data_IF_678517242881
#
_entry.id   IF_678517242881
#
_cell.length_a   1.000
_cell.length_b   1.000
_cell.length_c   1.000
_cell.angle_alpha   90.00
_cell.angle_beta   90.00
_cell.angle_gamma   90.00
#
_symmetry.space_group_name_H-M   'P 1'
#
loop_
_entity.id
_entity.type
_entity.pdbx_description
1 polymer ?
#
# COMPACT_ATOMS: atom_id res chain seq x y z
N UNK A 1 1.91 -52.69 -68.46
CA UNK A 1 1.37 -51.33 -67.72
C UNK A 1 1.69 -51.42 -66.25
N UNK A 2 2.82 -50.87 -65.58
CA UNK A 2 2.84 -50.92 -64.04
C UNK A 2 1.93 -49.97 -63.82
N UNK A 3 1.27 -49.55 -62.37
CA UNK A 3 0.60 -48.84 -62.25
C UNK A 3 1.09 -48.13 -60.79
N UNK A 4 1.83 -47.23 -60.51
CA UNK A 4 2.49 -46.85 -59.72
C UNK A 4 1.47 -45.99 -58.81
N UNK A 5 1.26 -46.28 -57.46
CA UNK A 5 0.36 -45.80 -56.14
C UNK A 5 1.62 -45.26 -55.50
N UNK A 6 1.69 -43.64 -55.54
CA UNK A 6 2.14 -42.74 -54.39
C UNK A 6 0.97 -42.79 -53.14
N UNK A 7 1.55 -43.09 -52.53
CA UNK A 7 1.14 -42.65 -50.91
C UNK A 7 2.11 -41.65 -50.44
N UNK A 8 1.52 -40.13 -50.51
CA UNK A 8 1.47 -39.12 -49.81
C UNK A 8 0.87 -39.15 -48.25
N UNK A 9 2.27 -39.31 -47.41
CA UNK A 9 1.73 -38.85 -45.86
C UNK A 9 2.08 -37.77 -45.33
N UNK A 10 0.71 -37.50 -44.93
CA UNK A 10 0.75 -35.99 -44.63
C UNK A 10 1.31 -36.12 -42.96
N UNK A 11 2.30 -35.50 -42.75
CA UNK A 11 2.69 -35.21 -41.35
C UNK A 11 2.05 -33.71 -40.92
N UNK A 12 1.30 -34.38 -40.17
CA UNK A 12 0.48 -33.29 -38.99
C UNK A 12 1.70 -33.01 -38.09
N UNK A 13 2.04 -31.56 -38.47
CA UNK A 13 2.77 -30.86 -37.30
C UNK A 13 2.00 -30.24 -36.23
N UNK A 14 2.23 -30.79 -35.11
CA UNK A 14 1.43 -30.41 -33.72
C UNK A 14 1.94 -29.12 -33.90
N UNK A 15 1.57 -27.93 -33.98
CA UNK A 15 2.13 -26.92 -33.40
C UNK A 15 1.47 -26.43 -31.56
N UNK A 16 2.62 -27.02 -30.97
CA UNK A 16 2.43 -26.30 -29.52
C UNK A 16 2.32 -25.31 -29.50
N UNK A 17 1.42 -24.23 -29.25
CA UNK A 17 1.34 -23.06 -29.03
C UNK A 17 1.83 -23.08 -27.42
N UNK A 18 2.61 -22.83 -27.53
CA UNK A 18 3.78 -22.49 -26.03
C UNK A 18 2.41 -20.95 -25.03
N UNK A 19 1.85 -21.06 -24.03
CA UNK A 19 1.34 -20.32 -23.73
C UNK A 19 2.43 -19.68 -22.97
N UNK A 20 2.86 -18.20 -23.21
CA UNK A 20 3.64 -17.52 -22.46
C UNK A 20 3.43 -17.85 -20.99
N UNK A 21 4.63 -18.34 -20.45
CA UNK A 21 4.70 -17.79 -18.66
C UNK A 21 4.37 -16.82 -18.47
N UNK A 22 3.17 -16.38 -18.04
CA UNK A 22 2.95 -14.94 -17.27
C UNK A 22 3.73 -14.75 -16.03
N UNK A 23 5.39 -14.20 -16.04
CA UNK A 23 5.53 -14.15 -15.04
C UNK A 23 4.64 -13.04 -14.03
N UNK A 24 4.95 -13.68 -12.41
CA UNK A 24 4.05 -12.79 -11.74
C UNK A 24 4.04 -11.24 -11.76
N UNK A 25 3.39 -10.46 -11.83
CA UNK A 25 3.47 -9.36 -11.54
C UNK A 25 3.78 -8.48 -10.61
N UNK A 26 5.27 -7.84 -10.18
CA UNK A 26 5.76 -7.39 -9.48
C UNK A 26 4.49 -6.29 -8.56
N UNK A 27 4.82 -6.32 -6.92
CA UNK A 27 4.02 -5.42 -6.21
C UNK A 27 4.99 -4.24 -5.93
N UNK A 28 5.27 -3.66 -6.42
CA UNK A 28 6.54 -2.63 -6.36
C UNK A 28 6.95 -1.29 -4.90
N UNK A 29 5.22 -1.60 -4.19
CA UNK A 29 5.31 -0.51 -3.51
C UNK A 29 4.09 -0.88 -2.62
N UNK A 30 3.63 -0.29 -1.46
CA UNK A 30 2.53 0.05 -0.71
C UNK A 30 1.19 0.38 -1.79
N UNK A 31 0.54 -0.51 -1.62
CA UNK A 31 -0.78 -0.69 -2.39
C UNK A 31 -0.29 -1.08 -3.85
N UNK A 32 0.63 -1.61 -4.42
CA UNK A 32 0.92 -1.41 -5.65
C UNK A 32 1.26 -0.53 -6.61
N UNK A 33 1.63 -1.34 -8.21
CA UNK A 33 2.43 -0.10 -8.49
C UNK A 33 1.40 1.06 -9.03
N UNK A 34 0.31 0.99 -9.18
CA UNK A 34 -0.76 2.21 -9.17
C UNK A 34 -1.26 2.71 -8.39
N UNK A 35 -0.68 2.54 -7.02
CA UNK A 35 -1.10 2.97 -5.37
C UNK A 35 -2.87 3.00 -5.31
N UNK A 36 -3.26 2.31 -5.82
CA UNK A 36 -4.85 1.32 -5.85
C UNK A 36 -5.56 0.38 -5.24
N UNK A 37 -4.34 -0.50 -5.02
CA UNK A 37 -4.43 -1.87 -4.17
C UNK A 37 -5.06 -2.82 -5.10
N UNK A 38 -4.66 -2.78 -6.40
CA UNK A 38 -5.15 -3.63 -7.63
C UNK A 38 -4.06 -4.28 -8.12
N UNK A 39 -3.90 -5.35 -8.63
CA UNK A 39 -3.02 -6.19 -9.05
C UNK A 39 -3.39 -6.88 -10.75
N UNK A 40 -2.33 -6.56 -11.62
CA UNK A 40 -3.24 -6.87 -13.11
C UNK A 40 -3.35 -8.40 -13.05
N UNK A 41 -2.91 -9.08 -12.49
CA UNK A 41 -2.96 -10.36 -12.69
C UNK A 41 -4.22 -11.00 -12.31
N UNK A 42 -4.18 -12.31 -12.97
CA UNK A 42 -5.70 -13.45 -13.65
C UNK A 42 -5.16 -14.22 -12.55
N UNK A 43 -6.21 -14.84 -11.50
CA UNK A 43 -6.79 -15.63 -11.16
C UNK A 43 -7.02 -16.88 -11.93
N UNK A 44 -6.16 -17.88 -11.34
CA UNK A 44 -6.10 -19.29 -12.27
C UNK A 44 -7.17 -19.87 -11.46
N UNK A 45 -7.94 -19.38 -10.59
CA UNK A 45 -9.39 -20.43 -9.64
C UNK A 45 -10.52 -18.64 -9.71
N UNK A 46 -11.35 -19.30 -9.40
CA UNK A 46 -12.47 -18.61 -9.38
C UNK A 46 -13.29 -18.31 -7.93
N UNK A 47 -12.55 -19.58 -6.59
CA UNK A 47 -12.63 -20.03 -5.66
C UNK A 47 -11.46 -20.54 -4.75
N UNK A 48 -11.14 -20.63 -3.80
CA UNK A 48 -10.33 -21.27 -2.68
C UNK A 48 -10.97 -22.37 -2.90
N UNK A 49 -10.54 -24.07 -3.37
CA UNK A 49 -10.72 -25.19 -3.08
C UNK A 49 -11.01 -25.81 -1.54
N UNK A 50 -11.50 -26.55 -1.34
CA UNK A 50 -12.32 -27.27 -0.26
C UNK A 50 -11.43 -28.01 0.75
N UNK A 51 -10.24 -28.23 -0.44
CA UNK A 51 -9.32 -28.81 0.67
C UNK A 51 -8.36 -27.71 0.85
N UNK A 52 -8.32 -26.56 1.01
CA UNK A 52 -7.52 -25.80 1.37
C UNK A 52 -6.02 -25.13 -0.12
N UNK A 53 -5.79 -23.87 0.32
CA UNK A 53 -4.57 -23.49 -1.08
C UNK A 53 -2.97 -24.74 -0.48
N UNK A 54 -2.07 -25.04 -1.00
CA UNK A 54 -0.80 -25.16 -0.98
C UNK A 54 0.20 -24.27 -0.52
N UNK A 55 0.23 -24.05 0.82
CA UNK A 55 1.39 -23.77 0.94
C UNK A 55 3.01 -24.03 0.74
N UNK A 56 3.34 -22.72 -0.42
CA UNK A 56 4.79 -23.34 -1.06
C UNK A 56 5.55 -23.05 -0.42
N UNK A 57 5.70 -21.69 0.71
CA UNK A 57 6.48 -21.25 1.71
C UNK A 57 6.23 -20.93 2.97
N UNK A 58 6.69 -20.68 3.84
CA UNK A 58 6.63 -20.01 5.41
C UNK A 58 7.85 -19.34 6.34
N UNK A 59 8.34 -18.32 6.13
CA UNK A 59 9.49 -18.12 6.58
C UNK A 59 9.32 -16.86 7.68
N UNK A 60 9.51 -17.71 9.14
CA UNK A 60 9.78 -17.18 10.37
C UNK A 60 10.26 -15.36 10.01
N UNK A 61 9.44 -14.65 10.50
CA UNK A 61 9.99 -13.28 10.40
C UNK A 61 9.52 -12.28 12.34
N UNK A 62 10.52 -11.30 12.31
CA UNK A 62 10.47 -10.62 13.44
C UNK A 62 9.07 -10.10 13.72
N UNK A 63 9.19 -9.55 14.44
CA UNK A 63 8.06 -8.24 15.07
C UNK A 63 7.78 -7.43 13.53
N UNK A 64 6.69 -6.72 12.91
CA UNK A 64 6.42 -5.83 12.16
C UNK A 64 4.90 -5.67 11.88
N UNK A 65 4.83 -3.91 11.60
CA UNK A 65 3.49 -3.82 10.59
C UNK A 65 3.87 -3.57 9.05
N UNK A 66 5.38 -3.67 8.47
CA UNK A 66 5.03 -3.63 7.60
C UNK A 66 4.64 -4.38 6.71
N UNK A 67 4.14 -4.21 5.33
CA UNK A 67 3.99 -4.88 3.78
C UNK A 67 5.21 -5.65 3.40
N UNK A 68 4.66 -6.17 2.04
CA UNK A 68 6.02 -6.71 1.61
C UNK A 68 5.90 -5.17 -0.18
N UNK A 69 7.37 -5.26 -0.42
CA UNK A 69 7.41 -5.09 -2.10
C UNK A 69 7.98 -6.16 -2.49
N UNK A 70 7.57 -6.39 -3.46
CA UNK A 70 8.28 -7.56 -4.18
C UNK A 70 8.58 -6.82 -6.06
N UNK A 71 9.42 -7.02 -6.10
CA UNK A 71 10.13 -6.94 -8.01
C UNK A 71 11.21 -8.07 -8.01
N UNK A 72 11.27 -7.99 -8.91
CA UNK A 72 12.79 -8.70 -9.67
C UNK A 72 12.96 -10.13 -8.97
N UNK A 73 11.93 -11.16 -8.36
CA UNK A 73 12.16 -12.41 -7.61
C UNK A 73 12.58 -12.18 -6.15
N UNK A 74 12.35 -11.12 -5.87
CA UNK A 74 12.93 -10.52 -4.43
C UNK A 74 11.33 -10.22 -4.10
N UNK A 75 11.21 -10.11 -2.48
CA UNK A 75 10.54 -9.65 -1.74
C UNK A 75 11.61 -8.81 -0.61
N UNK A 76 10.78 -7.65 -0.35
CA UNK A 76 11.33 -6.79 0.90
C UNK A 76 10.36 -6.15 1.96
N UNK A 77 10.79 -6.67 3.27
CA UNK A 77 9.89 -6.11 4.21
C UNK A 77 10.62 -5.44 5.32
N UNK A 78 10.48 -4.23 6.09
CA UNK A 78 10.78 -3.92 7.44
C UNK A 78 10.34 -4.72 8.34
N UNK A 79 11.46 -5.36 9.12
CA UNK A 79 11.51 -5.82 10.34
C UNK A 79 11.67 -5.80 12.21
N UNK A 80 11.56 -5.55 13.38
CA UNK A 80 12.42 -5.35 14.37
C UNK A 80 13.23 -6.77 14.75
N UNK A 81 14.67 -6.46 14.35
CA UNK A 81 15.24 -7.46 15.19
C UNK A 81 16.17 -6.71 16.21
N UNK A 82 16.31 -8.36 17.46
CA UNK A 82 17.22 -7.76 18.38
C UNK A 82 18.95 -7.92 17.72
N UNK A 83 19.80 -7.05 17.67
CA UNK A 83 20.65 -6.85 17.66
C UNK A 83 21.65 -6.29 18.77
N UNK A 84 22.87 -7.22 19.40
CA UNK A 84 23.42 -6.91 21.17
C UNK A 84 22.32 -6.61 21.85
N UNK A 85 21.68 -6.82 22.05
CA UNK A 85 20.57 -6.70 23.09
C UNK A 85 19.53 -5.43 22.74
N UNK A 86 19.56 -4.90 21.88
CA UNK A 86 18.76 -3.65 21.29
C UNK A 86 18.09 -3.93 19.88
N UNK A 87 16.76 -3.38 20.10
CA UNK A 87 15.46 -4.06 19.21
C UNK A 87 16.20 -2.90 18.16
N UNK A 88 16.24 -3.19 16.90
CA UNK A 88 16.49 -2.23 15.94
C UNK A 88 15.52 -2.62 14.71
N UNK A 89 15.29 -1.64 13.84
CA UNK A 89 14.64 -1.88 12.51
C UNK A 89 15.60 -2.54 11.75
N UNK A 90 15.38 -3.34 10.76
CA UNK A 90 16.13 -4.12 9.61
C UNK A 90 15.27 -3.86 8.19
N UNK A 91 15.87 -4.02 7.38
CA UNK A 91 14.85 -3.90 6.03
C UNK A 91 15.81 -5.67 5.63
N UNK A 92 14.71 -6.48 5.74
CA UNK A 92 14.52 -7.85 4.73
C UNK A 92 14.39 -7.98 3.53
N UNK A 93 15.56 -8.50 2.40
CA UNK A 93 15.39 -9.18 1.67
C UNK A 93 15.17 -10.53 1.16
N UNK A 94 14.00 -11.24 0.79
CA UNK A 94 14.01 -12.70 0.46
C UNK A 94 13.28 -13.05 -0.67
N UNK A 95 13.93 -14.15 -1.13
CA UNK A 95 13.70 -15.22 -2.44
C UNK A 95 12.28 -15.21 -2.37
N UNK A 96 11.66 -14.29 -3.58
CA UNK A 96 9.92 -14.48 -3.70
C UNK A 96 9.40 -15.83 -3.40
N UNK A 97 9.92 -16.90 -4.11
CA UNK A 97 9.80 -18.26 -4.54
C UNK A 97 10.25 -19.45 -3.29
N UNK A 98 10.82 -19.13 -2.37
CA UNK A 98 11.48 -19.58 -1.83
C UNK A 98 11.37 -19.38 -0.15
N UNK A 99 11.27 -18.01 0.10
CA UNK A 99 11.19 -17.33 1.24
C UNK A 99 12.72 -17.23 1.93
N UNK A 100 13.34 -17.49 1.12
CA UNK A 100 14.81 -17.58 1.79
C UNK A 100 15.61 -16.37 2.04
N UNK A 101 16.07 -16.11 3.25
CA UNK A 101 16.45 -14.26 3.11
C UNK A 101 18.30 -14.38 2.54
N UNK A 102 17.96 -13.46 1.65
CA UNK A 102 18.99 -13.23 0.61
C UNK A 102 20.02 -11.76 1.58
N UNK A 103 20.00 -10.96 2.00
CA UNK A 103 20.33 -10.05 2.77
C UNK A 103 18.85 -9.60 4.17
N UNK A 104 20.49 -8.94 5.22
CA UNK A 104 19.17 -7.98 5.76
C UNK A 104 20.11 -6.53 6.25
N UNK A 105 19.64 -5.44 5.97
CA UNK A 105 20.13 -4.36 6.58
C UNK A 105 19.77 -3.38 7.47
N UNK A 106 20.34 -3.56 8.61
CA UNK A 106 20.50 -2.59 10.07
C UNK A 106 19.79 -1.38 9.62
N UNK A 107 19.07 -0.53 9.83
CA UNK A 107 18.71 0.72 10.17
C UNK A 107 18.88 1.65 11.06
N UNK A 108 18.02 1.39 11.58
CA UNK A 108 18.47 2.36 13.63
C UNK A 108 17.86 1.97 14.68
N UNK A 109 17.63 1.96 15.37
CA UNK A 109 16.81 1.78 16.88
C UNK A 109 15.48 1.87 16.89
N UNK A 110 14.80 0.47 16.82
CA UNK A 110 13.64 0.49 16.65
C UNK A 110 12.95 0.87 18.70
N UNK A 111 12.48 2.01 18.60
CA UNK A 111 12.01 2.61 19.94
C UNK A 111 10.36 3.61 19.10
N UNK A 112 9.18 3.47 19.81
CA UNK A 112 8.42 4.03 18.69
C UNK A 112 7.54 4.55 20.13
N UNK A 113 7.48 6.04 20.42
CA UNK A 113 7.11 6.71 21.23
C UNK A 113 5.40 6.66 21.19
N UNK A 114 4.53 7.08 22.59
CA UNK A 114 3.32 6.98 22.18
C UNK A 114 2.83 5.69 22.57
N UNK A 115 3.32 4.47 23.12
CA UNK A 115 2.62 3.50 23.51
C UNK A 115 2.34 1.98 22.82
N UNK A 116 3.22 2.20 21.69
CA UNK A 116 3.41 0.45 20.79
C UNK A 116 4.85 0.20 20.97
N UNK A 117 4.91 -0.01 22.04
CA UNK A 117 6.23 -0.60 22.58
C UNK A 117 6.38 -2.23 22.58
N UNK A 118 7.35 -2.86 21.74
CA UNK A 118 7.51 -4.15 21.55
C UNK A 118 7.40 -5.05 23.16
N UNK A 119 6.29 -6.24 23.37
CA UNK A 119 6.77 -6.38 24.07
C UNK A 119 5.46 -5.64 25.54
N UNK A 120 4.86 -4.84 25.28
CA UNK A 120 3.72 -3.87 26.24
C UNK A 120 3.03 -4.78 26.62
N UNK A 121 2.43 -5.19 27.53
CA UNK A 121 1.06 -6.48 27.98
C UNK A 121 -0.13 -5.49 27.48
N UNK A 122 -0.12 -4.77 27.15
CA UNK A 122 -1.28 -4.20 26.42
C UNK A 122 -0.93 -4.00 24.99
N UNK A 123 -0.31 -4.21 24.11
CA UNK A 123 -0.14 -4.15 22.71
C UNK A 123 -0.34 -5.75 22.27
N UNK A 124 -1.57 -5.99 21.91
CA UNK A 124 -2.20 -6.86 21.54
C UNK A 124 -1.79 -7.65 19.78
N UNK A 125 -1.08 -6.26 19.01
CA UNK A 125 -0.71 -6.21 17.81
C UNK A 125 0.76 -6.97 17.91
N UNK A 126 1.57 -6.50 18.72
CA UNK A 126 3.03 -6.16 18.67
C UNK A 126 3.67 -5.01 18.57
N UNK A 127 4.54 -5.17 18.34
CA UNK A 127 5.38 -3.30 17.60
C UNK A 127 6.17 -3.68 16.77
N UNK A 128 6.63 -2.83 15.68
CA UNK A 128 7.91 -2.74 15.24
C UNK A 128 7.32 -1.81 13.98
N UNK A 129 8.75 -1.79 13.00
CA UNK A 129 8.40 -0.70 11.74
C UNK A 129 7.09 -0.67 11.01
N UNK A 130 6.21 0.57 10.49
CA UNK A 130 5.37 0.50 9.98
C UNK A 130 5.07 0.84 8.63
N UNK A 131 6.13 1.57 7.71
CA UNK A 131 6.56 1.44 6.56
C UNK A 131 6.97 0.67 5.98
N UNK A 132 6.49 0.91 4.81
CA UNK A 132 7.03 -0.46 3.81
C UNK A 132 7.89 -0.44 2.93
N UNK A 133 8.75 -1.08 2.21
CA UNK A 133 9.83 -0.81 1.02
C UNK A 133 8.73 -0.82 0.25
N UNK A 134 9.52 0.41 -0.53
CA UNK A 134 9.48 0.31 -2.37
C UNK A 134 10.49 0.10 -3.34
N UNK A 135 10.25 -0.15 -4.53
CA UNK A 135 11.61 -0.86 -5.10
C UNK A 135 10.87 -0.77 -6.83
N UNK A 136 11.91 -0.41 -7.43
CA UNK A 136 12.19 -0.45 -8.73
C UNK A 136 12.78 -1.49 -9.77
N UNK A 137 13.15 -2.77 -9.02
CA UNK A 137 13.66 -3.87 -9.39
C UNK A 137 15.12 -3.87 -9.10
N UNK A 138 15.84 -2.75 -9.26
CA UNK A 138 17.27 -2.87 -8.97
C UNK A 138 17.45 -2.30 -7.41
N UNK A 139 17.09 -1.04 -7.08
CA UNK A 139 16.93 -1.10 -5.93
C UNK A 139 16.06 -1.11 -5.21
N UNK A 140 15.62 -1.25 -3.46
CA UNK A 140 15.16 -0.57 -2.39
C UNK A 140 15.31 0.42 -1.71
N UNK A 141 14.29 1.51 -1.92
CA UNK A 141 13.68 2.35 -1.09
C UNK A 141 13.15 2.48 0.50
N UNK A 142 13.86 3.01 1.69
CA UNK A 142 12.56 2.45 2.86
C UNK A 142 13.06 3.96 3.40
N UNK A 143 11.60 4.19 4.11
CA UNK A 143 11.51 5.21 4.94
C UNK A 143 11.56 5.11 6.19
N UNK A 144 12.51 4.71 7.46
CA UNK A 144 12.19 4.16 8.16
C UNK A 144 11.45 5.32 9.26
N UNK A 145 11.33 4.46 10.84
CA UNK A 145 11.31 5.00 11.71
C UNK A 145 11.54 6.58 12.22
N UNK A 146 12.89 7.23 12.11
CA UNK A 146 13.24 7.84 12.43
C UNK A 146 13.29 8.63 11.15
N UNK A 147 13.03 8.89 10.14
CA UNK A 147 12.25 9.30 9.06
C UNK A 147 13.94 9.75 8.40
N UNK A 148 14.98 8.73 8.30
CA UNK A 148 15.57 8.35 7.33
C UNK A 148 14.86 8.00 6.06
N UNK A 149 15.67 8.65 4.67
CA UNK A 149 15.44 7.82 3.31
C UNK A 149 16.53 6.97 2.97
N UNK A 150 16.67 5.33 3.27
CA UNK A 150 17.64 5.11 2.67
C UNK A 150 17.44 4.38 1.30
N UNK A 151 18.37 4.08 0.14
CA UNK A 151 18.51 3.16 -0.48
C UNK A 151 19.25 2.59 -0.62
N UNK A 152 19.08 1.18 -1.44
CA UNK A 152 20.01 -0.05 -1.14
C UNK A 152 20.22 -0.90 -2.39
N UNK A 153 20.81 -1.11 -2.99
CA UNK A 153 21.20 -2.42 -4.04
C UNK A 153 20.31 -3.32 -3.93
N UNK A 154 19.52 -3.69 -4.59
CA UNK A 154 17.95 -4.56 -4.03
C UNK A 154 18.91 -6.05 -4.71
N UNK A 155 19.74 -6.41 -5.04
CA UNK A 155 20.87 -7.52 -5.10
C UNK A 155 21.19 -8.01 -4.09
N UNK A 156 21.76 -6.96 -3.56
CA UNK A 156 23.13 -6.98 -2.42
C UNK A 156 23.02 -6.38 -1.18
N UNK A 157 22.31 -5.65 -0.93
CA UNK A 157 21.75 -4.72 0.12
C UNK A 157 22.95 -3.65 0.35
N UNK A 158 23.65 -3.44 -0.33
CA UNK A 158 24.38 -2.46 -0.15
C UNK A 158 24.03 -1.44 -0.11
N UNK A 159 24.48 0.07 0.55
CA UNK A 159 24.38 1.43 0.50
C UNK A 159 24.33 2.11 -0.39
N UNK A 160 23.53 2.54 -1.55
CA UNK A 160 23.74 3.92 -2.41
C UNK A 160 23.93 5.19 -1.89
N UNK A 161 22.68 5.23 -1.45
CA UNK A 161 22.76 6.39 -0.98
C UNK A 161 21.73 6.11 0.95
N UNK A 162 21.81 7.61 1.53
CA UNK A 162 20.71 7.47 2.50
C UNK A 162 20.93 9.13 2.93
N UNK A 163 19.61 9.70 3.15
CA UNK A 163 18.75 11.35 3.86
C UNK A 163 18.24 10.90 5.11
N UNK A 164 18.68 11.98 5.50
CA UNK A 164 18.28 11.87 7.59
C UNK A 164 17.29 13.20 7.14
N UNK A 165 16.05 13.47 6.95
CA UNK A 165 14.91 14.45 6.24
C UNK A 165 14.66 15.14 7.70
N UNK A 166 15.17 14.51 9.29
CA UNK A 166 14.88 15.15 10.39
C UNK A 166 15.86 16.63 10.18
N UNK A 167 17.38 16.26 10.07
CA UNK A 167 18.48 17.12 9.64
C UNK A 167 18.38 17.96 8.66
N UNK A 168 17.91 17.69 7.11
CA UNK A 168 18.08 18.40 6.00
C UNK A 168 16.90 18.95 6.11
N UNK A 169 15.45 18.87 6.60
CA UNK A 169 14.33 19.47 6.13
C UNK A 169 13.55 19.72 7.31
N UNK A 170 14.47 19.54 8.34
CA UNK A 170 13.24 20.01 10.19
C UNK A 170 12.30 18.77 9.80
N UNK A 171 12.44 17.62 10.13
CA UNK A 171 11.17 16.87 9.76
C UNK A 171 10.82 16.29 11.74
N UNK A 172 9.44 16.33 11.74
CA UNK A 172 9.08 16.27 13.07
C UNK A 172 8.43 15.01 13.17
N UNK A 173 8.86 13.85 14.09
CA UNK A 173 8.41 12.53 13.87
C UNK A 173 6.92 12.44 14.67
N UNK A 174 5.88 11.91 14.04
CA UNK A 174 4.84 11.86 14.92
C UNK A 174 4.31 10.71 16.19
N UNK A 175 3.80 10.69 17.13
CA UNK A 175 3.31 9.51 17.62
C UNK A 175 3.70 8.41 17.03
N UNK A 176 4.05 7.54 17.70
CA UNK A 176 4.41 6.23 16.66
C UNK A 176 5.34 6.10 15.74
N UNK A 177 6.10 7.17 15.58
CA UNK A 177 7.27 7.52 14.55
C UNK A 177 6.53 7.69 13.01
N UNK A 178 7.42 7.35 12.09
CA UNK A 178 7.05 7.13 10.82
C UNK A 178 6.70 6.10 10.36
N UNK A 179 5.25 6.09 9.77
CA UNK A 179 4.41 5.28 8.83
C UNK A 179 4.46 5.20 7.42
N UNK A 180 4.72 6.42 7.11
CA UNK A 180 4.64 6.44 5.61
C UNK A 180 5.74 5.63 5.15
N UNK A 181 5.16 5.29 3.20
CA UNK A 181 5.94 4.77 2.78
C UNK A 181 6.75 5.82 1.85
N UNK A 182 7.80 5.69 1.15
CA UNK A 182 8.11 6.56 -0.22
C UNK A 182 7.45 5.59 -1.31
N UNK A 183 6.52 7.31 -1.68
CA UNK A 183 6.38 6.44 -3.03
C UNK A 183 6.83 6.67 -4.21
N UNK A 184 7.26 5.50 -5.24
CA UNK A 184 8.07 6.14 -6.43
C UNK A 184 7.22 6.44 -7.60
N UNK A 185 7.38 7.54 -8.35
CA UNK A 185 7.13 7.41 -9.59
C UNK A 185 7.68 8.04 -10.90
N UNK A 186 8.11 6.99 -11.59
CA UNK A 186 9.43 8.01 -12.88
C UNK A 186 10.49 8.07 -11.97
N UNK A 187 11.35 8.72 -12.09
CA UNK A 187 12.50 8.73 -11.56
C UNK A 187 12.17 9.58 -10.17
N UNK A 188 11.00 10.10 -9.59
CA UNK A 188 10.97 10.37 -8.45
C UNK A 188 10.39 9.86 -7.27
N UNK A 189 10.59 10.04 -6.16
CA UNK A 189 9.98 9.81 -4.52
C UNK A 189 9.60 10.63 -3.77
N UNK A 190 8.28 10.71 -3.39
CA UNK A 190 7.56 11.12 -2.93
C UNK A 190 7.30 11.20 -1.58
N UNK A 191 7.63 12.21 -0.60
CA UNK A 191 7.06 11.80 1.11
C UNK A 191 6.67 13.21 1.59
N UNK A 192 6.19 12.70 2.54
CA UNK A 192 5.61 13.91 3.55
C UNK A 192 6.62 13.56 4.91
N UNK A 193 7.19 14.42 4.88
CA UNK A 193 8.19 14.40 6.44
C UNK A 193 8.78 15.90 6.83
N UNK A 194 8.77 16.76 5.98
CA UNK A 194 10.05 17.51 6.13
C UNK A 194 9.17 18.52 6.97
N UNK A 195 9.67 20.07 7.71
CA UNK A 195 9.42 20.93 8.34
C UNK A 195 8.49 21.84 7.41
N UNK A 196 8.84 23.36 7.98
CA UNK A 196 8.42 24.53 7.33
C UNK A 196 8.74 24.72 6.31
N UNK A 197 8.01 25.15 5.55
CA UNK A 197 8.30 25.51 3.63
C UNK A 197 9.18 24.12 2.70
N UNK A 198 8.81 23.05 3.59
CA UNK A 198 9.41 21.68 3.15
C UNK A 198 8.84 20.33 3.41
N UNK A 199 7.63 20.69 3.86
CA UNK A 199 7.20 19.68 4.34
C UNK A 199 6.74 18.25 3.43
N UNK A 200 6.68 18.80 2.25
CA UNK A 200 6.33 17.73 0.53
C UNK A 200 7.16 17.96 -0.02
N UNK A 201 7.80 17.02 -0.27
CA UNK A 201 9.20 16.52 -0.96
C UNK A 201 9.00 15.72 -1.92
N UNK A 202 9.96 15.79 -3.52
CA UNK A 202 10.07 15.25 -4.21
C UNK A 202 11.67 14.96 -4.10
N UNK A 203 12.00 14.11 -4.63
CA UNK A 203 13.62 13.30 -4.36
C UNK A 203 13.69 12.37 -5.58
N UNK A 204 14.30 12.57 -6.27
CA UNK A 204 15.52 11.98 -7.38
C UNK A 204 15.59 10.88 -6.62
N UNK A 205 15.20 9.70 -7.38
CA UNK A 205 15.22 8.49 -6.61
C UNK A 205 16.97 7.67 -7.26
N UNK A 206 17.57 8.29 -7.87
CA UNK A 206 18.51 7.73 -8.86
C UNK A 206 20.04 8.33 -7.61
N UNK A 207 19.90 9.80 -7.18
CA UNK A 207 20.70 10.35 -6.62
C UNK A 207 20.66 10.86 -4.89
N UNK A 208 19.34 10.87 -4.62
CA UNK A 208 18.34 10.96 -3.45
C UNK A 208 18.81 12.59 -3.53
N UNK A 209 19.04 13.62 -4.69
CA UNK A 209 18.80 14.77 -4.48
C UNK A 209 17.52 15.49 -4.07
N UNK A 210 16.87 16.53 -3.07
CA UNK A 210 15.62 16.93 -3.31
C UNK A 210 15.52 17.69 -4.67
N UNK A 211 14.42 17.12 -5.56
CA UNK A 211 14.51 18.07 -6.90
C UNK A 211 13.01 19.07 -6.80
N UNK A 212 12.12 19.22 -5.63
CA UNK A 212 11.34 19.83 -5.02
C UNK A 212 10.50 20.18 -3.69
N UNK A 213 10.63 20.80 -2.72
CA UNK A 213 10.14 21.06 -1.89
C UNK A 213 9.07 22.37 -1.35
N UNK A 214 8.06 22.03 -0.60
CA UNK A 214 7.53 23.02 -0.21
C UNK A 214 6.14 22.57 0.93
N UNK A 215 5.43 23.71 1.23
CA UNK A 215 4.35 23.72 2.05
C UNK A 215 4.87 23.56 3.62
N UNK A 216 3.82 24.20 4.37
CA UNK A 216 4.37 23.51 5.97
C UNK A 216 2.86 23.05 6.48
N UNK A 217 2.53 21.92 6.13
CA UNK A 217 1.39 21.02 6.32
C UNK A 217 2.08 19.89 7.28
N UNK A 218 1.87 19.67 8.89
CA UNK A 218 2.17 18.71 9.56
C UNK A 218 1.87 17.58 8.70
N UNK A 219 3.05 16.31 8.68
CA UNK A 219 2.44 14.91 8.20
C UNK A 219 1.61 14.45 9.04
N UNK A 220 0.96 12.96 8.14
CA UNK A 220 0.38 12.17 9.03
C UNK A 220 1.28 10.55 8.36
N UNK A 221 0.63 9.52 9.05
CA UNK A 221 1.33 7.91 8.87
C UNK A 221 0.78 7.87 7.25
N UNK A 222 -0.18 9.05 6.97
CA UNK A 222 -0.83 8.12 5.36
C UNK A 222 0.29 8.20 4.44
N UNK A 223 0.21 7.11 3.91
CA UNK A 223 1.49 7.29 2.52
C UNK A 223 0.47 8.11 1.12
N UNK A 224 1.56 8.96 0.72
CA UNK A 224 0.79 9.28 -0.84
C UNK A 224 0.28 8.51 -1.53
N UNK A 225 -0.31 8.94 -2.80
CA UNK A 225 -0.56 8.40 -3.82
C UNK A 225 -0.41 9.24 -5.05
N UNK A 226 -0.02 8.73 -6.28
CA UNK A 226 0.28 9.80 -7.58
C UNK A 226 -0.51 9.13 -8.51
N UNK A 227 -1.58 9.70 -8.95
CA UNK A 227 -3.02 9.66 -10.08
C UNK A 227 -2.85 10.51 -11.18
N UNK A 228 -3.24 10.12 -12.24
CA UNK A 228 -3.89 10.68 -13.33
C UNK A 228 -4.97 11.61 -12.91
N UNK A 229 -5.37 12.61 -12.97
CA UNK A 229 -6.27 13.72 -12.64
C UNK A 229 -6.30 14.87 -13.88
N UNK A 230 -7.33 14.95 -14.36
CA UNK A 230 -8.05 15.75 -15.36
C UNK A 230 -6.64 16.41 -16.33
N UNK A 231 -5.72 15.36 -16.69
CA UNK A 231 -4.58 15.25 -17.83
C UNK A 231 -3.77 15.53 -17.05
N UNK A 232 -3.68 15.94 -15.98
CA UNK A 232 -2.42 15.91 -15.20
C UNK A 232 -1.90 15.10 -13.93
N UNK A 233 -0.46 14.82 -14.14
CA UNK A 233 -0.15 13.65 -12.91
C UNK A 233 0.08 14.58 -11.81
N UNK A 234 -0.52 14.22 -10.92
CA UNK A 234 -0.70 14.69 -9.73
C UNK A 234 0.03 13.20 -8.25
N UNK A 235 0.82 14.06 -7.13
CA UNK A 235 0.70 13.73 -5.69
C UNK A 235 0.23 13.75 -5.29
N UNK A 236 -0.82 13.06 -4.47
CA UNK A 236 -1.59 13.55 -3.06
C UNK A 236 -1.47 13.21 -1.77
N UNK A 237 -1.00 14.31 -1.40
CA UNK A 237 -0.69 13.67 0.11
C UNK A 237 -1.80 13.93 1.07
N UNK A 238 -1.49 13.52 2.20
CA UNK A 238 -2.79 13.20 3.35
C UNK A 238 -2.03 14.24 4.57
N UNK A 239 -2.26 15.58 4.74
CA UNK A 239 -1.21 16.19 5.87
C UNK A 239 -2.72 15.93 6.88
N UNK A 240 -1.86 16.65 7.97
CA UNK A 240 -2.98 16.94 9.09
C UNK A 240 -3.79 18.20 8.89
N UNK A 241 -3.75 19.07 7.81
CA UNK A 241 -4.97 19.73 7.72
C UNK A 241 -5.44 19.74 6.38
N UNK A 242 -5.53 18.29 5.70
CA UNK A 242 -6.72 17.53 5.11
C UNK A 242 -5.75 17.27 3.35
N UNK A 243 -6.29 17.10 2.65
CA UNK A 243 -5.86 16.96 1.21
C UNK A 243 -4.87 18.03 0.76
N UNK A 244 -4.00 17.62 0.03
CA UNK A 244 -3.05 18.91 -0.94
C UNK A 244 -2.33 17.78 -1.73
N UNK A 245 -2.82 18.40 -3.36
CA UNK A 245 -2.75 17.67 -4.51
C UNK A 245 -1.60 18.79 -4.90
N UNK A 246 -0.21 18.22 -5.66
CA UNK A 246 0.96 18.65 -6.27
C UNK A 246 1.06 18.13 -7.54
N UNK A 247 1.41 19.42 -8.52
CA UNK A 247 2.21 18.73 -9.82
C UNK A 247 3.44 17.75 -9.51
N UNK A 248 3.09 16.34 -10.01
CA UNK A 248 4.55 15.80 -9.28
C UNK A 248 6.00 16.09 -10.05
N UNK A 249 6.08 17.24 -11.18
CA UNK A 249 7.53 17.62 -11.42
C UNK A 249 7.62 18.70 -11.30
N UNK A 250 6.83 19.48 -10.60
CA UNK A 250 6.88 21.00 -10.28
C UNK A 250 6.92 21.84 -8.66
N UNK A 251 6.08 20.43 -8.42
CA UNK A 251 5.58 20.67 -6.67
C UNK A 251 4.43 21.93 -6.55
N UNK A 252 3.73 22.56 -7.72
CA UNK A 252 3.23 22.86 -7.68
C UNK A 252 1.45 22.81 -6.97
N UNK A 253 1.40 22.98 -5.83
CA UNK A 253 -0.16 22.75 -5.39
C UNK A 253 -1.16 22.97 -6.43
N UNK A 254 -1.66 22.25 -6.45
CA UNK A 254 -2.95 22.08 -7.83
C UNK A 254 -4.50 22.87 -7.11
N UNK A 255 -4.65 21.94 -5.98
CA UNK A 255 -5.76 21.99 -5.15
C UNK A 255 -5.74 21.68 -3.72
N UNK A 256 -6.50 21.70 -2.97
CA UNK A 256 -6.62 21.25 -1.35
C UNK A 256 -7.88 20.79 -1.28
N UNK A 257 -8.22 19.90 0.04
CA UNK A 257 -9.56 19.73 0.57
C UNK A 257 -9.04 19.44 2.13
N UNK A 258 -9.85 20.04 2.72
CA UNK A 258 -10.21 19.88 4.61
C UNK A 258 -10.94 18.82 4.92
N UNK A 259 -9.97 18.08 5.59
CA UNK A 259 -10.27 17.11 6.66
C UNK A 259 -9.75 17.56 7.32
N UNK A 260 -10.63 16.72 8.51
CA UNK A 260 -9.63 17.42 10.17
C UNK A 260 -8.94 15.98 10.22
N UNK A 261 -8.07 16.38 11.10
CA UNK A 261 -7.25 15.65 11.85
C UNK A 261 -7.23 15.53 13.73
N UNK A 262 -6.88 14.38 14.19
CA UNK A 262 -6.84 14.18 15.94
C UNK A 262 -6.18 13.54 16.10
N UNK A 263 -5.72 12.49 16.00
CA UNK A 263 -4.47 11.76 16.79
C UNK A 263 -3.91 11.06 15.88
N UNK A 264 -4.37 10.51 14.44
CA UNK A 264 -3.60 9.73 13.55
C UNK A 264 -4.06 9.36 12.45
N UNK A 265 -4.02 9.61 11.54
CA UNK A 265 -4.77 8.88 10.12
C UNK A 265 -3.38 8.27 9.30
N UNK A 266 -4.08 6.97 8.85
CA UNK A 266 -2.83 6.34 8.02
C UNK A 266 -3.28 5.86 6.86
N UNK A 267 -4.59 5.36 6.85
CA UNK A 267 -4.84 4.90 5.25
C UNK A 267 -4.86 6.29 4.17
N UNK A 268 -4.14 5.46 2.88
CA UNK A 268 -4.16 6.21 2.35
C UNK A 268 -5.50 7.32 1.22
N UNK A 269 -5.22 8.24 0.68
CA UNK A 269 -6.67 8.72 -0.29
C UNK A 269 -6.72 7.49 -1.43
N UNK A 270 -7.87 7.27 -1.38
CA UNK A 270 -8.71 6.74 -2.53
C UNK A 270 -9.11 7.22 -3.51
N UNK A 271 -8.86 7.50 -5.32
CA UNK A 271 -9.66 7.88 -6.19
C UNK A 271 -9.90 7.21 -7.52
N UNK A 272 -11.17 7.70 -7.77
CA UNK A 272 -11.87 7.25 -8.88
C UNK A 272 -12.21 8.18 -9.88
N UNK A 273 -11.73 8.60 -11.25
CA UNK A 273 -12.14 9.45 -11.74
C UNK A 273 -11.66 10.78 -11.63
N UNK A 274 -12.82 12.17 -10.77
CA UNK A 274 -12.31 13.13 -10.51
C UNK A 274 -13.09 13.52 -9.03
N UNK A 275 -13.15 11.26 -8.35
CA UNK A 275 -13.51 11.85 -6.39
C UNK A 275 -12.26 11.42 -5.95
N UNK A 276 -11.85 11.84 -4.83
CA UNK A 276 -11.55 11.57 -3.48
C UNK A 276 -12.08 11.39 -2.46
N UNK A 277 -11.60 10.22 -2.07
CA UNK A 277 -12.10 9.74 -0.67
C UNK A 277 -10.96 9.90 0.09
N UNK A 278 -11.28 10.33 1.62
CA UNK A 278 -10.53 9.85 2.21
C UNK A 278 -11.18 9.37 3.52
N UNK A 279 -9.92 9.01 4.88
CA UNK A 279 -10.48 8.89 6.20
C UNK A 279 -9.74 8.42 6.88
N UNK A 280 -10.05 9.02 8.27
CA UNK A 280 -9.38 9.15 9.48
C UNK A 280 -10.18 8.21 10.89
N UNK A 281 -9.26 7.86 11.46
CA UNK A 281 -9.69 6.74 12.83
C UNK A 281 -10.09 7.88 14.18
N UNK A 282 -9.98 7.47 15.28
CA UNK A 282 -10.88 8.39 16.54
C UNK A 282 -11.89 9.69 16.60
N UNK A 283 -13.15 8.65 16.04
CA UNK A 283 -14.34 9.50 15.80
C UNK A 283 -14.11 10.79 14.70
N UNK A 284 -13.10 10.73 13.70
CA UNK A 284 -12.77 11.66 12.76
C UNK A 284 -13.91 11.30 11.15
N UNK A 285 -13.88 10.21 11.14
CA UNK A 285 -14.93 9.61 10.28
C UNK A 285 -14.16 9.97 8.51
N UNK A 286 -15.15 9.87 7.70
CA UNK A 286 -14.89 9.95 6.30
C UNK A 286 -15.01 11.01 5.71
N UNK A 287 -14.94 11.64 4.33
CA UNK A 287 -15.35 12.28 3.08
C UNK A 287 -15.01 12.06 1.50
N UNK A 288 -15.65 12.33 0.91
CA UNK A 288 -15.47 12.47 -0.76
C UNK A 288 -15.34 13.97 -0.98
N UNK A 289 -14.62 14.43 -2.23
CA UNK A 289 -14.32 15.52 -2.58
C UNK A 289 -14.41 15.06 -4.07
N UNK A 290 -15.51 16.33 -4.96
CA UNK A 290 -15.35 16.41 -6.32
C UNK A 290 -14.06 16.82 -6.63
N UNK A 291 -13.57 16.92 -7.68
CA UNK A 291 -12.08 17.35 -7.97
C UNK A 291 -12.70 17.92 -9.34
N UNK A 292 -12.62 19.31 -10.07
CA UNK A 292 -13.11 20.08 -11.32
C UNK A 292 -11.83 20.93 -11.51
N UNK A 293 -11.78 20.81 -12.96
CA UNK A 293 -10.77 21.57 -13.76
C UNK A 293 -11.80 22.61 -15.00
N UNK A 294 -11.50 23.55 -14.75
CA UNK A 294 -11.76 24.39 -15.79
C UNK A 294 -10.83 26.14 -16.04
N UNK A 295 -11.03 25.89 -17.11
CA UNK A 295 -10.24 27.25 -17.62
C UNK A 295 -8.35 27.22 -17.03
N UNK A 296 -8.11 26.30 -16.78
CA UNK A 296 -6.89 25.96 -16.06
C UNK A 296 -6.72 25.66 -14.43
N UNK A 297 -8.17 26.08 -13.88
CA UNK A 297 -8.09 26.52 -12.53
C UNK A 297 -9.09 25.10 -11.69
N UNK A 298 -8.27 24.61 -10.68
CA UNK A 298 -8.66 23.50 -9.91
C UNK A 298 -10.02 24.13 -8.95
N UNK A 299 -11.23 23.04 -8.83
CA UNK A 299 -12.00 23.85 -7.98
C UNK A 299 -12.67 22.41 -7.11
N UNK A 300 -12.53 22.12 -5.84
CA UNK A 300 -12.94 21.18 -5.22
C UNK A 300 -14.36 21.27 -4.03
N UNK A 301 -15.34 20.02 -4.46
CA UNK A 301 -16.39 20.29 -3.89
C UNK A 301 -16.32 19.04 -3.30
N UNK A 302 -16.63 19.34 -1.81
CA UNK A 302 -17.51 18.24 -0.53
C UNK A 302 -18.53 17.78 -1.18
N UNK A 303 -18.95 16.66 -1.45
CA UNK A 303 -19.67 15.59 -2.18
C UNK A 303 -20.41 15.55 -0.60
N UNK A 304 -19.58 14.85 0.17
CA UNK A 304 -20.42 13.97 1.74
C UNK A 304 -19.07 14.06 2.83
N UNK A 305 -19.65 14.21 3.82
CA UNK A 305 -19.08 14.11 5.05
C UNK A 305 -19.66 13.35 6.34
N UNK A 306 -18.93 12.20 6.93
CA UNK A 306 -19.56 11.35 7.48
C UNK A 306 -18.58 11.04 8.86
N UNK A 307 -19.24 11.92 9.45
CA UNK A 307 -18.37 11.92 10.77
C UNK A 307 -18.81 10.88 11.60
N UNK A 308 -17.51 9.89 12.70
CA UNK A 308 -17.65 9.40 13.14
C UNK A 308 -18.01 7.85 12.37
N UNK A 309 -18.04 7.84 11.09
CA UNK A 309 -18.81 6.67 10.48
C UNK A 309 -17.66 6.96 9.37
N UNK A 310 -17.59 5.14 8.68
CA UNK A 310 -17.10 4.86 7.88
C UNK A 310 -14.84 5.34 7.56
N UNK A 311 -14.81 5.15 8.84
CA UNK A 311 -13.36 4.82 9.48
C UNK A 311 -13.00 3.97 8.61
N UNK A 312 -11.81 4.47 8.08
CA UNK A 312 -10.27 3.41 7.90
C UNK A 312 -9.25 4.74 8.79
N UNK A 313 -8.83 3.20 9.36
CA UNK A 313 -7.47 3.76 10.30
C UNK A 313 -6.07 3.92 9.65
N UNK A 314 -5.97 2.49 9.37
CA UNK A 314 -5.06 2.05 8.48
C UNK A 314 -5.07 1.04 7.36
N UNK A 315 -6.32 0.59 7.16
CA UNK A 315 -6.61 -0.44 6.16
C UNK A 315 -7.43 0.82 5.02
N UNK A 316 -6.32 1.17 4.59
CA UNK A 316 -7.12 1.72 2.91
C UNK A 316 -8.26 0.78 1.89
N UNK A 317 -9.31 0.81 1.98
CA UNK A 317 -9.87 0.46 0.72
C UNK A 317 -9.55 0.36 -0.66
N UNK A 318 -10.01 -0.57 -1.45
CA UNK A 318 -9.65 -0.51 -3.21
C UNK A 318 -10.68 0.05 -3.62
N UNK A 319 -11.01 0.97 -4.73
CA UNK A 319 -12.34 1.12 -5.16
C UNK A 319 -12.32 0.93 -6.43
N UNK A 320 -13.58 0.73 -6.97
CA UNK A 320 -14.05 -0.04 -8.51
C UNK A 320 -15.28 0.21 -8.28
N UNK A 321 -15.65 0.75 -9.92
CA UNK A 321 -16.80 1.11 -10.83
C UNK A 321 -18.06 2.07 -9.74
N UNK A 322 -17.61 2.81 -8.83
CA UNK A 322 -17.77 3.76 -7.78
C UNK A 322 -18.30 3.12 -6.93
N UNK A 323 -17.48 2.41 -6.41
CA UNK A 323 -17.59 1.49 -4.78
C UNK A 323 -16.47 1.76 -4.37
N UNK A 324 -16.16 1.67 -2.85
CA UNK A 324 -15.29 1.56 -1.94
C UNK A 324 -15.50 0.14 -1.24
N UNK A 325 -14.03 -0.82 -1.31
CA UNK A 325 -14.68 -2.12 -0.72
C UNK A 325 -12.78 -2.62 0.53
N UNK A 326 -13.70 -2.55 1.37
CA UNK A 326 -12.71 -2.49 2.80
C UNK A 326 -13.33 -2.20 4.03
N UNK A 327 -12.05 -2.45 5.30
CA UNK A 327 -12.60 -2.87 6.48
C UNK A 327 -13.12 -1.16 7.24
N UNK A 328 -14.26 -0.92 7.58
CA UNK A 328 -14.48 0.48 8.05
C UNK A 328 -15.30 -0.19 9.49
N UNK A 329 -15.09 1.38 9.94
CA UNK A 329 -15.93 1.64 11.79
C UNK A 329 -15.13 0.60 12.56
N UNK A 330 -13.90 0.56 12.55
CA UNK A 330 -13.31 -0.35 13.65
C UNK A 330 -12.35 1.00 14.86
N UNK A 331 -12.76 0.55 15.96
CA UNK A 331 -11.64 1.25 17.15
C UNK A 331 -10.64 0.98 17.78
N UNK A 332 -11.20 -1.09 17.53
CA UNK A 332 -10.71 -2.62 18.44
C UNK A 332 -10.60 -3.28 17.56
N UNK A 333 -9.50 -4.46 17.99
CA UNK A 333 -9.22 -5.38 17.13
C UNK A 333 -11.13 -6.22 16.92
N UNK A 334 -11.31 -7.07 16.06
CA UNK A 334 -12.81 -7.79 15.35
C UNK A 334 -13.76 -6.77 15.03
N UNK A 335 -14.00 -5.25 15.45
CA UNK A 335 -14.27 -4.61 14.78
C UNK A 335 -14.85 -3.81 13.32
N UNK A 336 -13.83 -4.35 12.86
CA UNK A 336 -13.37 -4.19 11.39
C UNK A 336 -14.29 -4.60 10.27
N UNK A 337 -15.68 -4.48 10.13
CA UNK A 337 -16.67 -5.12 9.17
C UNK A 337 -15.60 -5.10 7.78
N UNK A 338 -16.38 -6.15 6.64
CA UNK A 338 -15.95 -5.45 5.08
C UNK A 338 -17.08 -5.30 4.52
N UNK A 339 -17.07 -4.15 3.71
CA UNK A 339 -18.17 -3.16 3.35
C UNK A 339 -17.78 -2.46 1.92
N UNK A 340 -19.00 -2.67 1.35
CA UNK A 340 -19.27 -1.80 -0.08
C UNK A 340 -20.34 -1.26 0.79
N UNK A 341 -19.41 0.46 -0.09
CA UNK A 341 -19.88 1.51 0.19
C UNK A 341 -19.58 2.55 -1.43
N UNK A 342 -21.05 3.37 -1.46
CA UNK A 342 -20.81 3.81 -3.23
C UNK A 342 -20.09 5.29 -2.99
N UNK A 343 -19.13 5.53 -3.62
CA UNK A 343 -18.31 6.35 -3.41
C UNK A 343 -18.73 8.32 -3.50
N UNK A 344 -19.82 8.13 -4.44
CA UNK A 344 -20.74 9.32 -4.61
C UNK A 344 -21.09 9.55 -3.54
N UNK A 345 -21.74 9.51 -3.19
CA UNK A 345 -22.68 9.17 -1.54
C UNK A 345 -22.25 8.81 -0.08
N UNK A 346 -21.11 7.76 -0.05
CA UNK A 346 -21.22 7.54 0.98
C UNK A 346 -21.95 6.48 1.53
N UNK A 347 -23.11 5.86 0.71
CA UNK A 347 -24.34 5.32 0.94
C UNK A 347 -23.42 3.70 1.23
N UNK A 348 -23.68 2.96 2.91
CA UNK A 348 -23.40 1.46 2.54
C UNK A 348 -24.33 0.65 1.61
N UNK A 349 -23.70 0.05 1.18
CA UNK A 349 -25.10 -1.01 0.08
C UNK A 349 -24.41 -2.34 0.87
N UNK A 350 -23.35 -2.83 1.22
CA UNK A 350 -23.65 -4.02 2.22
C UNK A 350 -22.67 -4.14 3.34
N UNK A 351 -22.93 -4.38 4.50
CA UNK A 351 -21.44 -5.02 5.62
C UNK A 351 -21.33 -6.63 6.26
N UNK A 352 -20.46 -6.62 6.02
CA UNK A 352 -19.74 -8.03 6.57
C UNK A 352 -19.23 -8.46 7.93
N UNK A 353 -19.46 -8.69 8.98
CA UNK A 353 -19.09 -8.82 9.73
C UNK A 353 -17.69 -10.15 10.22
N UNK A 354 -16.81 -10.18 10.67
CA UNK A 354 -15.58 -10.91 10.55
C UNK A 354 -14.12 -10.82 10.13
N UNK A 355 -14.13 -9.76 9.91
CA UNK A 355 -12.57 -9.56 9.50
C UNK A 355 -11.70 -8.68 10.47
N UNK A 356 -12.24 -7.87 11.01
CA UNK A 356 -11.66 -6.98 11.82
C UNK A 356 -11.06 -6.26 11.09
N UNK A 357 -9.28 -5.55 12.04
CA UNK A 357 -9.14 -4.74 11.03
C UNK A 357 -8.30 -5.39 9.87
N UNK A 358 -8.47 -5.84 9.07
CA UNK A 358 -7.93 -6.66 7.79
C UNK A 358 -7.22 -5.69 6.89
N UNK A 359 -6.38 -6.32 5.56
CA UNK A 359 -6.49 -5.66 4.26
C UNK A 359 -7.17 -5.80 3.43
N UNK A 360 -7.16 -5.20 2.18
CA UNK A 360 -7.99 -5.68 0.97
C UNK A 360 -7.20 -5.42 -0.04
N UNK A 361 -7.02 -6.60 -0.99
CA UNK A 361 -6.55 -6.23 -2.42
C UNK A 361 -7.55 -6.71 -3.41
N UNK A 362 -7.79 -5.91 -4.59
CA UNK A 362 -8.64 -6.29 -5.95
C UNK A 362 -7.43 -7.00 -7.01
N UNK A 363 -8.12 -8.29 -7.47
CA UNK A 363 -7.41 -9.13 -8.27
C UNK A 363 -8.85 -9.28 -9.11
N UNK A 364 -8.20 -9.13 -10.41
CA UNK A 364 -9.17 -10.11 -12.01
C UNK A 364 -11.19 -10.00 -11.20
N UNK A 365 -11.46 -8.68 -10.83
CA UNK A 365 -12.72 -8.62 -10.28
C UNK A 365 -13.08 -9.59 -9.06
N UNK A 366 -12.43 -9.96 -8.11
CA UNK A 366 -12.37 -10.30 -6.97
C UNK A 366 -11.72 -9.53 -5.79
N UNK A 367 -11.59 -9.78 -4.55
CA UNK A 367 -11.33 -9.00 -3.14
C UNK A 367 -10.92 -10.26 -2.68
N UNK A 368 -9.64 -9.66 -2.76
CA UNK A 368 -8.57 -10.83 -1.37
C UNK A 368 -8.41 -10.03 -0.64
N UNK A 369 -9.21 -10.70 0.85
CA UNK A 369 -9.20 -10.10 2.22
C UNK A 369 -8.73 -10.68 3.17
N UNK A 370 -7.67 -9.74 3.97
CA UNK A 370 -7.03 -10.86 5.13
C UNK A 370 -7.68 -10.46 6.62
N UNK A 371 -8.37 -10.88 7.15
CA UNK A 371 -8.68 -10.79 8.83
C UNK A 371 -7.78 -10.19 10.15
N UNK A 372 -8.04 -9.87 11.19
CA UNK A 372 -7.30 -9.78 11.67
C UNK A 372 -6.55 -11.06 12.68
N UNK A 373 -7.18 -12.11 12.26
CA UNK A 373 -7.26 -13.56 12.60
C UNK A 373 -6.24 -14.33 11.93
N UNK A 374 -5.58 -13.71 10.83
CA UNK A 374 -4.79 -14.51 9.53
C UNK A 374 -5.67 -15.20 8.90
N UNK A 375 -6.85 -15.06 8.47
CA UNK A 375 -7.91 -15.59 7.51
C UNK A 375 -7.56 -15.16 6.46
N UNK A 376 -7.36 -15.65 5.24
CA UNK A 376 -7.51 -15.36 3.75
C UNK A 376 -8.78 -15.53 3.37
N UNK A 377 -9.23 -14.39 2.81
CA UNK A 377 -10.59 -14.86 2.03
C UNK A 377 -11.02 -14.19 0.66
N UNK A 378 -11.10 -14.92 -0.07
CA UNK A 378 -11.88 -14.45 -1.72
C UNK A 378 -13.40 -14.46 -1.54
N UNK A 379 -13.82 -13.00 -2.47
CA UNK A 379 -15.17 -12.51 -2.53
C UNK A 379 -15.13 -12.09 -3.83
N UNK A 380 -16.60 -12.26 -4.63
CA UNK A 380 -16.32 -11.80 -5.85
C UNK A 380 -16.86 -10.38 -5.92
N UNK A 381 -16.22 -9.28 -6.73
CA UNK A 381 -16.57 -7.88 -6.25
C UNK A 381 -18.42 -8.07 -7.07
N UNK A 382 -18.79 -7.09 -5.94
CA UNK A 382 -20.26 -7.02 -6.04
C UNK A 382 -21.28 -5.61 -5.34
N UNK A 383 -21.36 -5.18 -5.82
CA UNK A 383 -21.72 -3.90 -5.30
C UNK A 383 -23.55 -4.39 -4.49
N UNK A 384 -24.03 -5.10 -5.16
CA UNK A 384 -25.32 -5.69 -4.52
C UNK A 384 -25.53 -6.31 -3.43
N UNK A 385 -24.67 -7.40 -3.27
CA UNK A 385 -24.52 -8.40 -1.97
C UNK A 385 -22.72 -8.82 -1.96
N UNK A 386 -22.84 -8.98 -0.39
CA UNK A 386 -21.55 -9.91 -0.53
C UNK A 386 -21.70 -11.19 -1.17
N UNK A 387 -20.62 -11.83 -1.61
CA UNK A 387 -20.76 -13.17 -2.03
C UNK A 387 -18.86 -13.17 -1.61
N UNK A 388 -19.12 -14.86 -0.54
CA UNK A 388 -17.93 -15.20 -0.52
C UNK A 388 -17.25 -16.49 -1.29
N UNK A 389 -16.15 -16.91 -1.98
CA UNK A 389 -16.01 -17.90 -3.06
C UNK A 389 -15.15 -19.01 -2.03
N UNK A 390 -14.52 -18.80 -1.12
CA UNK A 390 -14.04 -19.44 0.21
C UNK A 390 -12.74 -18.47 1.15
N UNK A 391 -12.25 -19.35 1.84
CA UNK A 391 -11.57 -19.18 2.95
C UNK A 391 -10.55 -19.89 3.34
N UNK A 392 -9.38 -19.48 3.95
CA UNK A 392 -8.71 -20.51 4.66
C UNK A 392 -8.19 -19.77 5.96
N UNK A 393 -7.14 -20.30 7.11
CA UNK A 393 -6.20 -20.10 7.66
C UNK A 393 -4.85 -19.68 7.00
N UNK A 394 -4.31 -18.64 7.18
CA UNK A 394 -3.11 -18.76 6.61
C UNK A 394 -2.02 -18.51 6.98
N UNK A 395 -2.35 -17.65 8.65
CA UNK A 395 -0.92 -17.56 9.79
C UNK A 395 -1.93 -17.75 10.95
N UNK A 396 -1.38 -17.69 11.76
CA UNK A 396 -2.05 -18.33 13.32
C UNK A 396 -1.47 -16.29 14.11
N UNK A 397 -2.44 -16.47 14.87
CA UNK A 397 -2.07 -15.01 15.80
C UNK A 397 -2.94 -13.94 15.85
N UNK A 398 -3.14 -12.73 15.80
CA UNK A 398 -3.62 -11.31 15.88
C UNK A 398 -2.60 -10.35 16.03
#
# INVERSE_FOLDING_TARGET
>A
MQKNHFKASLCLAAIIAAVPDSQPADWTQYRGPTHDGSSPEKLTVSAWPSRGVQQVWKSPTPHGFSSFAVAGGRAFTIVMEEVDGVNREACLALNAETGIKIWSQILNVAKYDGGGNSGAKNNKGGDGPRSTPSTDGDRVYIYDGRMKLHCYDAKDGKSVWTRDLVSEHGGKAIRWQNATTPIIDGELIFICGGGEDQSLLAINKLSGMTVWKGESDPGTHASPIVTMMHGERQVIFFTQKGLVACNTLSGKVLWRAKHPFKVSTAASPVVEGDIVYCSSGYGVGASAFQVTKAGGEYSVKQLWRKRNKLMNHWSTPVCIDGHLYGMFQFKEYGDGPLKCVELATGKIKWSQSGYGPGGVVLVDGHLIATSDTGEVVISKVNSNKYRELGRFQAVEGK
#
